data_IF_199461926077
#
_entry.id   IF_199461926077
#
_cell.length_a   1.000
_cell.length_b   1.000
_cell.length_c   1.000
_cell.angle_alpha   90.00
_cell.angle_beta   90.00
_cell.angle_gamma   90.00
#
_symmetry.space_group_name_H-M   'P 1'
#
loop_
_entity.id
_entity.type
_entity.pdbx_description
1 polymer ?
#
# COMPACT_ATOMS: atom_id res chain seq x y z
N UNK A 1 43.46 8.48 -8.92
CA UNK A 1 41.91 8.76 -8.46
C UNK A 1 41.82 7.62 -7.67
N UNK A 2 40.95 7.79 -6.48
CA UNK A 2 41.00 7.12 -4.99
C UNK A 2 39.87 6.18 -5.56
N UNK A 3 39.43 4.67 -5.01
CA UNK A 3 37.93 4.08 -5.22
C UNK A 3 37.14 5.08 -4.80
N UNK A 4 36.91 5.34 -3.98
CA UNK A 4 35.97 6.63 -3.12
C UNK A 4 35.94 7.24 -4.30
N UNK A 5 36.86 7.70 -4.81
CA UNK A 5 36.35 9.47 -5.64
C UNK A 5 36.08 8.72 -7.20
N UNK A 6 36.25 7.56 -7.85
CA UNK A 6 35.55 6.92 -9.05
C UNK A 6 34.18 6.81 -8.78
N UNK A 7 33.95 6.26 -7.47
CA UNK A 7 32.86 5.69 -7.35
C UNK A 7 31.98 6.81 -7.12
N UNK A 8 32.20 8.28 -6.23
CA UNK A 8 31.32 9.17 -6.38
C UNK A 8 31.32 9.63 -7.65
N UNK A 9 32.54 9.96 -8.54
CA UNK A 9 31.59 10.27 -9.97
C UNK A 9 31.08 9.36 -10.75
N UNK A 10 30.99 8.46 -10.28
CA UNK A 10 29.80 7.28 -10.92
C UNK A 10 28.44 7.64 -10.60
N UNK A 11 28.18 8.18 -9.85
CA UNK A 11 27.24 8.14 -8.88
C UNK A 11 26.49 9.50 -9.01
N UNK A 12 27.67 10.74 -9.01
CA UNK A 12 27.16 11.79 -9.74
C UNK A 12 26.30 11.83 -11.23
N UNK A 13 27.06 11.27 -11.83
CA UNK A 13 26.60 10.96 -13.32
C UNK A 13 25.45 10.41 -13.97
N UNK A 14 25.15 9.05 -12.85
CA UNK A 14 23.60 8.74 -13.00
C UNK A 14 22.82 9.37 -12.23
N UNK A 15 22.89 10.10 -11.29
CA UNK A 15 21.99 11.23 -10.21
C UNK A 15 21.83 11.98 -11.43
N UNK A 16 22.66 12.55 -12.12
CA UNK A 16 22.46 13.55 -13.11
C UNK A 16 21.75 12.83 -14.64
N UNK A 17 21.67 11.81 -14.79
CA UNK A 17 21.45 11.25 -15.73
C UNK A 17 19.67 10.53 -15.33
N UNK A 18 19.39 10.80 -14.30
CA UNK A 18 18.13 10.22 -13.47
C UNK A 18 17.46 11.55 -13.46
N UNK A 19 17.98 12.75 -12.97
CA UNK A 19 17.43 13.98 -13.32
C UNK A 19 17.05 14.42 -14.50
N UNK A 20 17.52 14.50 -15.50
CA UNK A 20 17.26 14.51 -16.61
C UNK A 20 15.76 13.72 -17.21
N UNK A 21 16.15 12.57 -16.75
CA UNK A 21 14.93 11.47 -17.40
C UNK A 21 13.83 12.28 -17.21
N UNK A 22 14.12 12.48 -15.40
CA UNK A 22 12.57 12.75 -14.55
C UNK A 22 12.11 14.12 -14.88
N UNK A 23 12.94 15.12 -15.33
CA UNK A 23 12.38 16.31 -15.96
C UNK A 23 11.50 16.31 -16.68
N UNK A 24 12.07 15.38 -17.90
CA UNK A 24 11.05 14.88 -19.21
C UNK A 24 10.16 14.01 -19.12
N UNK A 25 10.39 13.15 -18.10
CA UNK A 25 8.78 12.62 -17.51
C UNK A 25 7.90 13.63 -16.57
N UNK A 26 8.48 14.32 -16.14
CA UNK A 26 7.24 15.95 -15.65
C UNK A 26 6.83 16.09 -16.65
N UNK A 27 7.51 17.03 -17.71
CA UNK A 27 6.93 17.87 -18.51
C UNK A 27 5.57 16.69 -19.52
N UNK A 28 6.16 15.46 -19.92
CA UNK A 28 5.28 14.88 -20.43
C UNK A 28 3.73 14.63 -19.45
N UNK A 29 4.26 14.23 -18.44
CA UNK A 29 2.87 14.14 -17.49
C UNK A 29 2.10 15.46 -17.42
N UNK A 30 2.31 16.53 -17.84
CA UNK A 30 1.95 17.97 -17.40
C UNK A 30 1.08 18.38 -18.79
N UNK A 31 1.87 17.88 -20.26
CA UNK A 31 1.40 17.68 -21.50
C UNK A 31 -0.29 16.56 -21.66
N UNK A 32 -0.10 15.46 -20.82
CA UNK A 32 -0.87 14.52 -20.73
C UNK A 32 -1.95 15.19 -19.96
N UNK A 33 -1.85 15.64 -18.76
CA UNK A 33 -3.01 16.40 -18.30
C UNK A 33 -3.58 17.16 -18.49
N UNK A 34 -2.85 18.19 -19.80
CA UNK A 34 -3.64 19.07 -20.49
C UNK A 34 -4.52 18.48 -21.71
N UNK A 35 -3.63 17.64 -22.17
CA UNK A 35 -4.48 16.72 -23.25
C UNK A 35 -5.70 16.20 -22.70
N UNK A 36 -6.09 15.74 -21.83
CA UNK A 36 -7.12 14.75 -21.00
C UNK A 36 -8.41 16.21 -21.11
N UNK A 37 -7.76 17.52 -20.22
CA UNK A 37 -8.49 18.38 -20.32
C UNK A 37 -9.34 18.84 -21.35
N UNK A 38 -8.40 18.86 -22.58
CA UNK A 38 -9.09 18.48 -23.90
C UNK A 38 -9.66 17.95 -24.54
N UNK A 39 -9.13 16.73 -24.22
CA UNK A 39 -10.63 15.73 -24.59
C UNK A 39 -11.43 15.62 -23.84
N UNK A 40 -11.75 15.87 -22.67
CA UNK A 40 -12.72 16.24 -21.91
C UNK A 40 -14.11 17.35 -22.22
N UNK A 41 -13.12 18.29 -22.68
CA UNK A 41 -14.11 20.08 -22.88
C UNK A 41 -15.06 19.18 -24.59
N UNK A 42 -13.68 18.50 -25.69
CA UNK A 42 -14.03 18.14 -26.89
C UNK A 42 -14.98 17.42 -27.12
N UNK A 43 -15.13 16.35 -25.80
CA UNK A 43 -16.18 15.12 -26.08
C UNK A 43 -17.08 15.70 -25.26
N UNK A 44 -17.47 16.22 -24.22
CA UNK A 44 -18.32 17.32 -24.00
C UNK A 44 -19.23 18.10 -24.63
N UNK A 45 -18.27 18.82 -25.45
CA UNK A 45 -19.62 19.42 -26.98
C UNK A 45 -19.77 18.71 -27.97
N UNK A 46 -18.84 17.41 -28.17
CA UNK A 46 -19.30 16.46 -29.13
C UNK A 46 -20.43 16.07 -29.00
N UNK A 47 -20.58 15.16 -27.67
CA UNK A 47 -21.70 14.86 -27.30
C UNK A 47 -23.11 15.81 -26.91
N UNK A 48 -23.25 16.77 -26.59
CA UNK A 48 -23.91 18.15 -26.59
C UNK A 48 -24.14 18.27 -27.94
N UNK A 49 -23.90 18.44 -28.70
CA UNK A 49 -24.18 18.52 -30.13
C UNK A 49 -25.18 17.85 -31.12
N UNK A 50 -24.37 16.01 -30.45
CA UNK A 50 -24.78 14.95 -31.09
C UNK A 50 -26.46 14.75 -30.25
N UNK A 51 -26.45 15.20 -29.34
CA UNK A 51 -27.67 15.12 -28.63
C UNK A 51 -28.95 16.33 -29.04
N UNK A 52 -28.48 17.00 -29.27
CA UNK A 52 -29.34 18.21 -30.07
C UNK A 52 -29.42 17.93 -31.63
N UNK A 53 -28.80 17.24 -32.37
CA UNK A 53 -29.55 17.30 -33.61
C UNK A 53 -29.77 16.03 -33.87
N UNK A 54 -29.55 14.90 -33.65
CA UNK A 54 -29.39 13.45 -33.50
C UNK A 54 -30.63 12.27 -32.67
N UNK A 55 -30.53 12.79 -31.61
CA UNK A 55 -31.92 11.89 -30.54
C UNK A 55 -30.56 11.04 -29.70
N UNK A 56 -31.58 10.68 -28.93
CA UNK A 56 -30.58 10.46 -28.05
C UNK A 56 -30.42 8.76 -27.96
N UNK A 57 -30.64 7.83 -28.76
CA UNK A 57 -29.57 6.67 -29.50
C UNK A 57 -28.36 6.51 -30.02
N UNK A 58 -28.01 7.65 -31.07
CA UNK A 58 -26.71 8.28 -31.93
C UNK A 58 -26.03 9.17 -30.63
N UNK A 59 -26.33 9.84 -29.88
CA UNK A 59 -26.16 10.47 -28.60
C UNK A 59 -24.66 9.65 -28.10
N UNK A 60 -25.52 8.17 -27.60
CA UNK A 60 -25.36 6.64 -26.90
C UNK A 60 -23.92 6.81 -27.18
N UNK A 61 -23.91 5.97 -29.01
CA UNK A 61 -22.69 5.77 -29.78
C UNK A 61 -21.59 6.86 -29.68
N UNK A 62 -21.87 8.06 -30.31
CA UNK A 62 -20.93 8.77 -30.08
C UNK A 62 -19.90 9.24 -29.25
N UNK A 63 -20.96 9.21 -27.98
CA UNK A 63 -20.43 9.94 -26.31
C UNK A 63 -19.26 8.64 -26.15
N UNK A 64 -19.70 6.95 -26.33
CA UNK A 64 -19.21 5.56 -26.09
C UNK A 64 -17.99 6.14 -26.87
N UNK A 65 -18.03 6.50 -28.10
CA UNK A 65 -16.23 6.61 -29.07
C UNK A 65 -15.94 7.25 -28.25
N UNK A 66 -16.07 8.53 -28.35
CA UNK A 66 -15.63 9.98 -28.25
C UNK A 66 -15.17 9.69 -26.65
N UNK A 67 -15.61 8.51 -25.72
CA UNK A 67 -15.05 7.97 -24.43
C UNK A 67 -13.54 7.53 -24.48
N UNK A 68 -12.84 6.73 -26.10
CA UNK A 68 -12.20 5.69 -25.95
C UNK A 68 -10.66 6.64 -25.92
N UNK A 69 -10.28 7.31 -26.52
CA UNK A 69 -9.45 8.25 -26.51
C UNK A 69 -9.03 9.46 -25.32
N UNK A 70 -9.99 9.49 -24.59
CA UNK A 70 -10.19 10.02 -23.09
C UNK A 70 -9.38 8.80 -22.03
N UNK A 71 -10.01 7.58 -21.82
CA UNK A 71 -9.58 6.21 -21.14
C UNK A 71 -8.22 5.83 -21.61
N UNK A 72 -7.81 6.25 -22.78
CA UNK A 72 -6.24 5.86 -23.55
C UNK A 72 -4.90 6.70 -23.05
N UNK A 73 -5.54 8.04 -22.78
CA UNK A 73 -4.94 9.39 -22.05
C UNK A 73 -5.01 8.70 -20.37
N UNK A 74 -5.99 8.37 -19.77
CA UNK A 74 -6.07 8.80 -18.54
C UNK A 74 -4.78 7.16 -17.74
N UNK A 75 -5.08 5.99 -18.76
CA UNK A 75 -4.16 5.03 -18.16
C UNK A 75 -2.66 5.43 -19.07
N UNK A 76 -2.10 5.96 -19.97
CA UNK A 76 -1.21 6.84 -20.16
C UNK A 76 -0.73 7.29 -19.02
N UNK A 77 -1.39 8.43 -19.18
CA UNK A 77 -0.82 9.34 -17.92
C UNK A 77 -0.74 8.56 -16.44
N UNK A 78 -1.71 7.61 -15.83
CA UNK A 78 -0.85 7.22 -14.83
C UNK A 78 0.36 5.83 -14.73
N UNK A 79 0.11 5.59 -16.01
CA UNK A 79 1.78 5.11 -16.28
C UNK A 79 3.20 5.92 -16.22
N UNK A 80 2.74 7.25 -16.95
CA UNK A 80 3.65 8.13 -16.69
C UNK A 80 4.16 8.94 -15.11
N UNK A 81 2.99 8.69 -14.86
CA UNK A 81 2.86 9.20 -13.39
C UNK A 81 3.58 8.52 -12.38
N UNK A 82 3.33 6.97 -12.59
CA UNK A 82 3.90 5.64 -12.15
C UNK A 82 5.23 5.86 -12.02
N UNK A 83 5.66 6.04 -13.05
CA UNK A 83 6.77 6.43 -13.88
C UNK A 83 7.70 7.50 -13.17
N UNK A 84 7.15 8.66 -12.74
CA UNK A 84 7.52 9.73 -12.42
C UNK A 84 7.99 9.41 -11.03
N UNK A 85 7.35 8.83 -10.09
CA UNK A 85 7.50 8.35 -8.70
C UNK A 85 8.38 7.23 -8.76
N UNK A 86 8.47 6.38 -9.29
CA UNK A 86 10.21 5.38 -9.30
C UNK A 86 11.09 6.07 -10.26
N UNK A 87 10.90 7.26 -10.61
CA UNK A 87 12.36 7.86 -10.92
C UNK A 87 12.73 9.01 -9.73
N UNK A 88 11.94 9.39 -8.87
CA UNK A 88 11.95 10.69 -8.09
C UNK A 88 12.38 9.86 -6.80
N UNK A 89 12.13 8.27 -6.40
CA UNK A 89 12.30 7.63 -5.30
C UNK A 89 13.99 7.02 -5.83
N UNK A 90 14.09 6.71 -6.89
CA UNK A 90 15.27 6.65 -7.54
C UNK A 90 16.67 7.57 -7.05
N UNK A 91 16.04 9.17 -7.54
CA UNK A 91 17.20 9.98 -7.16
C UNK A 91 17.28 10.39 -6.06
N UNK A 92 16.54 10.42 -5.37
CA UNK A 92 16.14 10.62 -3.38
C UNK A 92 17.42 9.54 -3.27
N UNK A 93 17.32 8.06 -3.03
CA UNK A 93 18.01 7.27 -2.70
C UNK A 93 19.87 7.43 -3.26
N UNK A 94 19.94 7.89 -4.56
CA UNK A 94 21.55 8.09 -4.69
C UNK A 94 21.76 9.24 -4.27
N UNK A 95 20.90 10.38 -4.48
CA UNK A 95 21.59 11.28 -3.18
C UNK A 95 21.84 11.51 -1.94
N UNK A 96 20.83 10.90 -1.78
CA UNK A 96 21.09 9.70 0.01
C UNK A 96 22.27 9.71 0.00
N UNK A 97 22.62 8.40 -1.05
CA UNK A 97 24.36 7.56 -0.86
C UNK A 97 25.08 8.68 -1.24
N UNK A 98 25.16 10.09 -2.05
CA UNK A 98 26.21 10.76 -1.99
C UNK A 98 26.55 11.62 -1.04
N UNK A 99 25.17 12.07 -0.25
CA UNK A 99 25.14 12.55 1.13
C UNK A 99 26.31 11.95 2.16
N UNK A 100 25.91 10.56 1.99
CA UNK A 100 26.64 9.68 2.93
C UNK A 100 28.02 9.93 2.62
N UNK A 101 28.46 9.28 1.07
CA UNK A 101 29.68 9.17 0.96
C UNK A 101 30.77 10.56 1.23
N UNK A 102 29.80 12.08 1.28
CA UNK A 102 30.33 13.18 1.65
C UNK A 102 29.99 13.59 3.10
N UNK A 103 29.63 12.87 3.92
CA UNK A 103 29.38 13.36 5.32
C UNK A 103 28.26 14.76 4.69
N UNK A 104 27.10 15.00 3.97
CA UNK A 104 26.50 16.23 3.79
C UNK A 104 25.32 15.81 4.73
N UNK A 105 25.43 15.75 5.93
CA UNK A 105 24.17 15.82 6.91
C UNK A 105 22.94 16.44 6.70
N UNK A 106 22.91 17.60 6.12
CA UNK A 106 21.74 18.12 5.59
C UNK A 106 20.77 17.54 4.83
N UNK A 107 21.53 16.63 4.04
CA UNK A 107 20.86 15.99 2.71
C UNK A 107 20.60 14.83 3.45
N UNK A 108 21.03 14.34 4.51
CA UNK A 108 20.52 13.22 4.81
C UNK A 108 19.27 12.60 5.36
N UNK A 109 18.49 11.81 5.57
CA UNK A 109 17.65 11.25 6.33
C UNK A 109 17.62 12.15 7.80
N UNK A 110 16.97 12.46 8.41
CA UNK A 110 16.49 13.06 9.80
C UNK A 110 16.64 11.95 10.79
N UNK A 111 17.52 11.75 12.02
CA UNK A 111 18.17 10.78 12.81
C UNK A 111 16.25 10.54 13.23
N UNK A 112 16.45 8.84 13.34
CA UNK A 112 15.04 8.47 14.39
C UNK A 112 15.59 8.70 15.54
N UNK A 113 14.81 8.71 16.54
CA UNK A 113 14.51 9.47 18.47
C UNK A 113 14.46 8.11 18.63
N UNK A 114 15.46 6.78 19.13
CA UNK A 114 15.21 5.93 20.07
C UNK A 114 16.35 6.26 21.13
N UNK A 115 15.26 5.74 22.28
CA UNK A 115 15.70 5.72 24.43
C UNK A 115 17.48 5.25 23.85
N UNK A 116 18.15 5.75 24.81
CA UNK A 116 19.46 5.62 25.44
C UNK A 116 19.74 5.52 26.67
N UNK A 117 20.26 4.60 27.11
CA UNK A 117 20.62 4.73 28.48
C UNK A 117 21.52 5.54 29.06
N UNK A 118 21.20 6.84 29.80
CA UNK A 118 22.23 7.76 30.40
C UNK A 118 23.34 6.87 30.61
N UNK A 119 24.06 6.07 30.94
CA UNK A 119 25.10 5.76 31.56
C UNK A 119 25.53 4.33 30.52
N UNK A 120 25.47 4.95 29.17
CA UNK A 120 25.52 3.52 28.08
C UNK A 120 26.94 3.78 27.90
N UNK A 121 28.01 2.94 28.01
CA UNK A 121 29.66 3.34 28.75
C UNK A 121 30.42 3.87 27.07
N UNK A 122 30.21 3.80 25.79
CA UNK A 122 30.51 4.16 24.46
C UNK A 122 29.65 5.03 23.43
N UNK A 123 28.03 4.98 23.87
CA UNK A 123 27.27 5.87 23.05
C UNK A 123 27.26 7.53 22.51
N UNK A 124 27.63 8.34 23.55
CA UNK A 124 27.99 9.07 23.55
C UNK A 124 29.58 9.38 23.12
N UNK A 125 30.23 9.18 23.88
CA UNK A 125 31.68 9.34 22.83
C UNK A 125 31.81 8.96 21.72
N UNK A 126 31.19 7.78 21.20
CA UNK A 126 31.37 7.35 20.28
C UNK A 126 30.51 7.98 18.91
N UNK A 127 29.48 8.87 19.18
CA UNK A 127 28.57 9.06 18.48
C UNK A 127 27.76 8.15 17.80
N UNK A 128 27.36 6.92 18.36
CA UNK A 128 27.03 5.93 18.07
C UNK A 128 25.57 6.86 17.62
N UNK A 129 25.20 7.31 18.37
CA UNK A 129 23.55 7.56 18.42
C UNK A 129 23.27 9.52 18.71
N UNK A 130 22.33 9.76 18.19
CA UNK A 130 22.44 11.42 17.61
C UNK A 130 22.05 12.47 16.19
N UNK A 131 22.36 13.66 16.06
CA UNK A 131 22.15 13.89 15.16
C UNK A 131 23.38 13.74 14.11
N UNK A 132 24.36 13.67 14.58
CA UNK A 132 25.82 13.43 13.41
C UNK A 132 26.59 11.97 13.94
N UNK A 133 25.31 11.17 13.84
CA UNK A 133 25.64 9.84 14.82
C UNK A 133 26.44 8.87 13.65
N UNK A 134 26.93 7.67 13.67
CA UNK A 134 27.40 6.24 12.75
C UNK A 134 25.65 5.58 12.83
N UNK A 135 24.94 5.79 13.67
CA UNK A 135 23.25 4.94 13.53
C UNK A 135 22.64 5.61 12.29
N UNK A 136 23.04 7.19 11.82
CA UNK A 136 22.36 7.98 10.99
C UNK A 136 22.98 7.75 9.80
N UNK A 137 24.46 7.40 10.11
CA UNK A 137 25.15 7.53 8.22
C UNK A 137 24.93 5.92 8.10
N UNK A 138 24.50 5.18 9.01
CA UNK A 138 24.09 3.45 8.70
C UNK A 138 23.19 3.30 8.14
N UNK A 139 21.82 4.03 9.20
CA UNK A 139 20.87 3.61 8.90
C UNK A 139 20.18 3.73 7.35
N UNK A 140 19.74 2.67 6.85
CA UNK A 140 18.76 2.43 5.13
C UNK A 140 17.50 1.59 5.61
N UNK A 141 17.05 1.30 6.20
CA UNK A 141 15.75 0.93 6.84
C UNK A 141 14.82 1.82 6.75
N UNK A 142 13.80 1.25 6.05
CA UNK A 142 12.61 1.64 5.35
C UNK A 142 11.48 1.64 6.87
N UNK A 143 11.44 1.09 7.71
CA UNK A 143 10.75 0.56 9.02
C UNK A 143 11.40 1.42 9.79
N UNK A 144 10.51 1.60 10.80
CA UNK A 144 11.14 1.98 12.07
C UNK A 144 11.34 1.08 13.10
N UNK A 145 10.82 -0.73 12.61
CA UNK A 145 11.87 -1.50 13.47
C UNK A 145 13.05 -2.17 13.25
N UNK A 146 13.24 -1.94 11.65
CA UNK A 146 14.37 -1.87 11.57
C UNK A 146 15.73 -1.61 11.64
N UNK A 147 14.97 0.28 11.84
CA UNK A 147 15.73 0.91 11.92
C UNK A 147 16.46 0.88 13.81
N UNK A 148 15.33 0.58 14.45
CA UNK A 148 15.53 0.06 15.99
C UNK A 148 16.14 -0.95 16.07
N UNK A 149 16.01 -1.88 15.19
CA UNK A 149 17.12 -3.14 15.56
C UNK A 149 18.65 -2.60 15.39
N UNK A 150 18.91 -1.97 14.13
CA UNK A 150 20.09 -1.66 14.16
C UNK A 150 20.66 -0.72 15.06
N UNK A 151 19.97 -0.04 15.59
CA UNK A 151 19.85 1.10 17.08
C UNK A 151 20.42 -0.20 18.24
N UNK A 152 19.68 -1.08 18.28
CA UNK A 152 20.09 -2.20 19.29
C UNK A 152 21.33 -2.77 19.13
N UNK A 153 21.72 -3.22 17.96
CA UNK A 153 23.01 -3.77 17.47
C UNK A 153 24.35 -2.75 18.01
N UNK A 154 24.41 -1.77 17.45
CA UNK A 154 25.12 -0.90 17.64
C UNK A 154 25.44 -0.50 19.24
N UNK A 155 24.66 -0.80 20.13
CA UNK A 155 24.24 -0.48 21.30
C UNK A 155 24.72 -1.74 22.55
N UNK A 156 24.34 -2.81 21.35
CA UNK A 156 25.06 -3.99 22.43
C UNK A 156 26.25 -3.77 22.56
N UNK A 157 26.84 -3.80 24.24
CA UNK A 157 27.77 -4.33 24.73
C UNK A 157 28.22 -5.42 25.10
N UNK A 158 27.72 -6.33 24.98
CA UNK A 158 28.56 -7.79 25.32
C UNK A 158 27.53 -8.93 23.79
N UNK A 159 28.05 -8.30 22.56
CA UNK A 159 27.59 -9.58 21.31
C UNK A 159 28.48 -10.38 21.09
N UNK A 160 27.49 -11.51 20.98
CA UNK A 160 27.76 -13.28 20.99
C UNK A 160 28.19 -13.32 19.61
N UNK A 161 29.29 -14.07 19.40
CA UNK A 161 30.68 -14.26 18.47
C UNK A 161 29.92 -14.50 17.23
N UNK A 162 29.22 -15.82 17.57
CA UNK A 162 28.28 -16.83 16.47
C UNK A 162 27.07 -16.05 15.70
N UNK A 163 26.60 -14.97 16.61
CA UNK A 163 25.60 -14.04 16.06
C UNK A 163 26.03 -12.93 15.28
N UNK A 164 27.70 -12.12 15.23
CA UNK A 164 28.27 -11.29 15.12
C UNK A 164 28.71 -12.17 13.61
N UNK A 165 29.40 -13.07 13.54
CA UNK A 165 29.99 -13.86 12.24
C UNK A 165 28.37 -14.13 11.33
N UNK A 166 27.46 -14.54 11.98
CA UNK A 166 26.46 -14.66 11.18
C UNK A 166 25.85 -13.46 10.50
N UNK A 167 25.60 -12.58 11.34
CA UNK A 167 25.23 -11.35 10.70
C UNK A 167 26.41 -10.38 9.10
N UNK A 168 27.46 -10.35 9.49
CA UNK A 168 28.53 -10.10 8.28
C UNK A 168 28.97 -11.59 7.22
N UNK A 169 28.62 -12.46 7.32
CA UNK A 169 28.15 -12.78 6.40
C UNK A 169 27.30 -12.56 5.62
N UNK A 170 25.97 -12.72 6.26
CA UNK A 170 24.60 -12.16 5.54
C UNK A 170 25.13 -10.74 4.93
N UNK A 171 26.07 -9.81 5.55
CA UNK A 171 26.25 -8.39 5.07
C UNK A 171 27.39 -8.59 3.55
N UNK A 172 27.99 -9.49 3.49
CA UNK A 172 28.87 -9.81 2.67
C UNK A 172 28.12 -10.35 1.93
N UNK A 173 27.41 -11.37 1.81
CA UNK A 173 26.76 -11.77 0.50
C UNK A 173 25.91 -10.44 -0.13
N UNK A 174 25.12 -10.15 0.64
CA UNK A 174 24.50 -8.94 0.59
C UNK A 174 25.31 -7.42 -0.35
N UNK A 175 25.97 -7.48 -0.05
CA UNK A 175 27.14 -6.15 0.04
C UNK A 175 27.64 -6.43 -2.07
N UNK A 176 27.56 -7.93 -2.57
CA UNK A 176 28.05 -7.97 -3.73
C UNK A 176 26.46 -7.86 -4.66
N UNK A 177 25.63 -7.96 -3.91
CA UNK A 177 24.49 -8.24 -4.87
C UNK A 177 23.54 -6.79 -5.14
N UNK A 178 24.23 -5.91 -5.85
CA UNK A 178 23.48 -4.13 -5.64
C UNK A 178 22.21 -4.57 -6.29
N UNK A 179 22.28 -5.23 -7.36
CA UNK A 179 20.46 -5.16 -7.65
C UNK A 179 19.62 -5.52 -6.71
N UNK A 180 19.79 -6.31 -5.85
CA UNK A 180 18.79 -7.39 -5.00
C UNK A 180 18.67 -5.62 -3.81
N UNK A 181 19.70 -5.27 -3.56
CA UNK A 181 19.54 -4.22 -2.70
C UNK A 181 18.75 -3.39 -2.95
N UNK A 182 18.89 -2.93 -4.51
CA UNK A 182 18.32 -1.42 -4.84
C UNK A 182 17.14 -1.71 -5.12
N UNK A 183 16.60 -3.02 -6.14
CA UNK A 183 15.19 -3.12 -5.61
C UNK A 183 14.14 -3.37 -4.84
N UNK A 184 15.02 -4.64 -4.01
CA UNK A 184 14.43 -4.49 -2.41
C UNK A 184 14.21 -3.10 -1.57
N UNK A 185 15.10 -1.80 -1.91
CA UNK A 185 14.92 -0.85 -1.14
C UNK A 185 13.86 0.01 -1.98
N UNK A 186 13.70 -0.14 -3.71
CA UNK A 186 12.75 0.89 -4.45
C UNK A 186 11.34 -0.03 -3.93
N UNK A 187 11.00 -0.98 -3.80
CA UNK A 187 9.64 -1.58 -3.18
C UNK A 187 9.65 -1.16 -2.02
N UNK A 188 10.30 -1.31 -1.08
CA UNK A 188 9.81 -0.59 -0.05
C UNK A 188 9.72 1.03 0.02
N UNK A 189 10.06 1.51 -0.92
CA UNK A 189 10.31 3.08 -0.80
C UNK A 189 8.95 3.47 -1.55
N UNK A 190 8.78 2.70 -2.70
CA UNK A 190 7.42 2.74 -3.49
C UNK A 190 6.38 2.64 -2.34
N UNK A 191 5.94 2.39 -1.77
CA UNK A 191 4.76 1.73 -0.45
C UNK A 191 4.93 2.38 0.35
N UNK A 192 5.90 3.40 0.72
CA UNK A 192 5.74 4.15 1.62
C UNK A 192 4.91 5.63 1.12
N UNK A 193 5.65 6.01 -0.14
CA UNK A 193 5.61 7.56 -0.41
C UNK A 193 4.15 8.09 -0.63
N UNK A 194 4.14 8.67 0.67
CA UNK A 194 2.94 9.38 0.70
C UNK A 194 3.18 10.04 1.72
N UNK A 195 3.70 9.29 2.92
CA UNK A 195 3.32 10.10 4.05
C UNK A 195 4.97 10.00 5.03
N UNK A 196 5.80 11.41 5.31
CA UNK A 196 7.20 11.29 5.35
C UNK A 196 7.42 10.23 6.76
N UNK A 197 6.34 9.58 7.34
CA UNK A 197 6.34 8.90 8.35
C UNK A 197 7.09 7.63 8.12
N UNK A 198 8.07 7.09 9.16
CA UNK A 198 8.35 5.42 8.55
C UNK A 198 7.35 4.74 8.73
N UNK A 199 7.37 3.39 8.08
CA UNK A 199 6.50 2.49 8.17
C UNK A 199 6.54 1.60 9.79
N UNK A 200 5.33 2.06 10.70
CA UNK A 200 5.14 0.92 11.82
C UNK A 200 4.91 -0.38 11.80
N UNK A 201 5.44 -1.42 11.86
CA UNK A 201 4.98 -2.84 11.58
C UNK A 201 4.12 -3.05 12.77
N UNK A 202 4.58 -2.30 13.94
CA UNK A 202 4.14 -2.61 15.30
C UNK A 202 2.32 -1.96 15.63
N UNK A 203 2.00 -1.34 14.96
CA UNK A 203 0.53 -1.07 14.82
C UNK A 203 -0.23 -2.01 13.99
N UNK A 204 0.56 -3.01 13.18
CA UNK A 204 -0.07 -3.86 12.25
C UNK A 204 -0.19 -5.22 13.38
N UNK A 205 0.66 -5.62 14.09
CA UNK A 205 0.47 -6.54 14.84
C UNK A 205 -0.86 -6.03 15.67
N UNK A 206 -0.30 -4.87 16.66
CA UNK A 206 -1.27 -5.01 17.83
C UNK A 206 -2.31 -4.44 16.89
N UNK A 207 -3.20 -4.19 15.39
CA UNK A 207 -4.31 -4.83 14.91
C UNK A 207 -4.44 -6.31 14.58
N UNK A 208 -3.18 -6.74 14.70
CA UNK A 208 -3.61 -8.68 14.42
C UNK A 208 -3.99 -9.01 15.69
N UNK A 209 -3.36 -8.40 16.74
CA UNK A 209 -3.40 -9.26 18.19
C UNK A 209 -4.79 -8.64 18.88
N UNK A 210 -5.60 -7.83 18.67
CA UNK A 210 -6.55 -6.70 19.21
C UNK A 210 -7.54 -7.97 18.85
N UNK A 211 -7.78 -8.88 19.57
CA UNK A 211 -9.35 -9.64 20.12
C UNK A 211 -10.53 -8.92 19.37
N UNK A 212 -11.03 -9.64 18.27
CA UNK A 212 -12.29 -9.50 17.89
C UNK A 212 -13.02 -9.71 18.57
N UNK A 213 -13.65 -8.31 19.95
CA UNK A 213 -14.40 -8.55 21.15
C UNK A 213 -15.96 -8.48 20.45
N UNK A 214 -15.98 -8.82 19.59
CA UNK A 214 -17.55 -8.34 18.87
C UNK A 214 -18.35 -9.84 18.50
N UNK A 215 -19.37 -10.18 19.40
CA UNK A 215 -20.38 -11.35 18.90
C UNK A 215 -20.34 -11.30 16.92
N UNK A 216 -20.07 -12.29 17.20
CA UNK A 216 -20.43 -12.94 15.36
C UNK A 216 -21.78 -12.22 14.35
N UNK A 217 -20.82 -11.62 13.22
CA UNK A 217 -21.75 -11.02 12.31
C UNK A 217 -22.51 -11.75 11.37
N UNK A 218 -22.33 -13.03 11.58
CA UNK A 218 -22.63 -14.21 10.77
C UNK A 218 -24.28 -13.86 10.55
N UNK A 219 -24.82 -13.88 12.41
CA UNK A 219 -26.63 -13.67 12.23
C UNK A 219 -27.17 -12.88 11.62
N UNK A 220 -26.47 -11.73 11.69
CA UNK A 220 -26.64 -10.76 11.37
C UNK A 220 -26.89 -10.06 9.83
N UNK A 221 -25.75 -11.09 9.30
CA UNK A 221 -25.52 -10.91 7.77
C UNK A 221 -26.35 -11.52 7.13
N UNK A 222 -27.02 -13.06 8.00
CA UNK A 222 -27.78 -14.11 7.42
C UNK A 222 -29.05 -13.25 7.05
N UNK A 223 -29.33 -12.67 8.63
CA UNK A 223 -30.88 -11.81 8.82
C UNK A 223 -31.05 -10.64 7.48
N UNK A 224 -30.29 -9.79 7.48
CA UNK A 224 -30.00 -8.94 6.71
C UNK A 224 -30.50 -9.56 5.08
N UNK A 225 -29.29 -10.46 4.42
CA UNK A 225 -29.17 -11.02 3.22
C UNK A 225 -30.86 -11.63 3.15
N UNK A 226 -31.54 -12.55 3.95
CA UNK A 226 -32.67 -13.21 3.89
C UNK A 226 -33.93 -11.75 3.65
N UNK A 227 -33.47 -10.58 4.42
CA UNK A 227 -34.42 -9.78 4.42
C UNK A 227 -34.65 -8.80 2.75
N UNK A 228 -33.14 -8.72 2.55
CA UNK A 228 -33.04 -7.88 1.27
C UNK A 228 -33.64 -9.09 0.21
N UNK A 229 -33.41 -10.49 0.15
CA UNK A 229 -33.72 -11.10 -0.62
C UNK A 229 -35.45 -11.23 -0.75
N UNK A 230 -36.16 -11.12 0.20
CA UNK A 230 -37.47 -10.78 0.31
C UNK A 230 -38.41 -9.38 0.13
N UNK A 231 -37.23 -8.64 0.01
CA UNK A 231 -37.44 -6.86 -0.34
C UNK A 231 -37.45 -6.93 -1.99
N UNK A 232 -36.71 -8.25 -2.73
CA UNK A 232 -36.05 -7.99 -3.89
C UNK A 232 -37.62 -8.91 -4.30
N UNK A 233 -38.26 -10.00 -4.02
CA UNK A 233 -39.42 -11.21 -4.17
C UNK A 233 -40.47 -10.32 -4.13
N UNK A 234 -40.55 -9.47 -2.99
CA UNK A 234 -41.72 -8.72 -3.09
C UNK A 234 -41.80 -7.50 -3.26
N UNK A 235 -41.18 -6.61 -3.88
CA UNK A 235 -41.26 -5.99 -4.94
C UNK A 235 -41.22 -6.13 -6.14
N UNK A 236 -40.74 -7.55 -6.92
CA UNK A 236 -40.94 -8.39 -8.27
C UNK A 236 -42.47 -8.70 -8.19
N UNK A 237 -43.27 -9.15 -7.14
CA UNK A 237 -44.31 -9.79 -6.76
C UNK A 237 -45.52 -8.20 -6.94
N UNK A 238 -45.08 -7.17 -6.67
CA UNK A 238 -45.76 -6.01 -6.46
C UNK A 238 -46.02 -5.49 -8.28
N UNK A 239 -44.44 -5.46 -8.71
CA UNK A 239 -44.38 -5.07 -10.22
C UNK A 239 -45.17 -6.26 -11.66
N UNK A 240 -45.18 -7.41 -11.40
CA UNK A 240 -46.10 -8.37 -11.89
C UNK A 240 -46.94 -9.08 -11.79
N UNK A 241 -47.38 -9.08 -10.49
CA UNK A 241 -48.34 -9.68 -10.29
C UNK A 241 -49.55 -8.88 -8.85
N UNK A 242 -49.16 -7.56 -9.09
CA UNK A 242 -50.15 -6.35 -8.52
C UNK A 242 -50.39 -6.72 -6.75
N UNK A 243 -49.36 -7.49 -6.31
CA UNK A 243 -48.99 -7.73 -4.69
C UNK A 243 -49.09 -6.35 -3.87
N UNK A 244 -50.40 -5.84 -2.08
CA UNK A 244 -49.88 -5.09 -1.72
C UNK A 244 -48.77 -4.41 -1.50
N UNK A 245 -48.42 -3.56 -0.82
CA UNK A 245 -47.48 -2.62 -0.87
C UNK A 245 -46.21 -3.39 0.22
N UNK A 246 -46.25 -4.04 0.56
CA UNK A 246 -45.63 -5.05 1.67
C UNK A 246 -44.25 -4.29 1.68
N UNK A 247 -43.75 -4.12 0.13
CA UNK A 247 -42.20 -4.14 0.50
C UNK A 247 -41.67 -2.53 0.81
N UNK A 248 -42.17 -1.97 1.11
CA UNK A 248 -42.20 -0.46 2.05
C UNK A 248 -41.97 -1.15 3.60
N UNK A 249 -42.27 -2.08 4.14
CA UNK A 249 -42.47 -2.57 5.58
C UNK A 249 -41.37 -3.45 5.66
N UNK A 250 -40.98 -4.50 4.36
CA UNK A 250 -39.67 -5.26 4.44
C UNK A 250 -38.40 -3.97 3.93
N UNK A 251 -38.46 -2.94 3.46
CA UNK A 251 -37.46 -1.77 3.10
C UNK A 251 -37.55 -1.27 4.58
N UNK A 252 -38.46 -0.56 5.35
CA UNK A 252 -38.02 0.30 6.20
C UNK A 252 -37.54 -0.71 7.44
N UNK A 253 -38.01 -2.13 7.57
CA UNK A 253 -37.63 -2.63 8.95
C UNK A 253 -36.12 -2.77 8.37
N UNK A 254 -35.25 -3.33 6.96
CA UNK A 254 -34.31 -3.26 6.58
C UNK A 254 -32.98 -2.49 6.97
N UNK A 255 -33.62 -1.22 6.39
CA UNK A 255 -33.07 0.50 6.58
C UNK A 255 -32.80 0.49 8.43
N UNK A 256 -33.63 0.21 9.14
CA UNK A 256 -33.17 0.39 10.30
C UNK A 256 -32.54 -0.36 11.30
N UNK A 257 -32.89 -2.17 10.60
CA UNK A 257 -31.68 -3.05 11.40
C UNK A 257 -30.39 -2.19 10.67
N UNK A 258 -30.21 -2.09 9.55
CA UNK A 258 -28.59 -1.94 9.26
C UNK A 258 -28.21 -0.47 9.40
N UNK A 259 -29.43 0.91 9.93
CA UNK A 259 -28.74 1.52 10.68
C UNK A 259 -28.37 1.21 12.01
N UNK A 260 -29.26 0.80 12.89
CA UNK A 260 -29.08 1.03 14.65
C UNK A 260 -27.85 -0.21 14.65
N UNK A 261 -27.62 -1.16 14.02
CA UNK A 261 -26.97 -2.75 14.04
C UNK A 261 -25.60 -2.68 13.23
N UNK A 262 -25.70 -2.39 12.13
CA UNK A 262 -25.13 -2.33 10.61
C UNK A 262 -24.19 -1.48 10.63
N UNK A 263 -24.49 -0.07 10.97
CA UNK A 263 -23.41 0.96 10.49
C UNK A 263 -22.49 1.35 11.42
N UNK A 264 -22.84 1.22 12.90
CA UNK A 264 -21.58 1.70 13.69
C UNK A 264 -20.69 0.51 13.54
N UNK A 265 -21.08 -0.86 13.64
CA UNK A 265 -19.85 -1.82 13.43
C UNK A 265 -19.37 -2.01 12.40
N UNK A 266 -19.97 -1.13 11.25
CA UNK A 266 -19.25 -1.53 9.97
C UNK A 266 -18.36 0.04 9.94
N UNK A 267 -18.99 0.97 10.10
CA UNK A 267 -17.44 2.16 10.79
C UNK A 267 -16.76 2.51 11.25
N UNK A 268 -16.90 1.72 12.72
CA UNK A 268 -15.66 1.45 13.13
C UNK A 268 -14.63 0.27 12.28
N UNK A 269 -14.89 -0.66 12.32
CA UNK A 269 -13.81 -1.71 11.10
C UNK A 269 -13.50 -0.76 9.95
N UNK A 270 -14.27 0.12 9.27
CA UNK A 270 -13.63 0.50 8.11
C UNK A 270 -13.21 1.05 8.13
N UNK A 271 -12.41 2.49 9.41
CA UNK A 271 -11.78 3.14 9.55
C UNK A 271 -10.78 2.85 9.46
N UNK A 272 -10.56 1.65 10.17
CA UNK A 272 -9.11 0.95 10.71
C UNK A 272 -8.44 0.37 9.51
N UNK A 273 -9.58 0.24 9.02
CA UNK A 273 -9.36 -0.96 7.57
C UNK A 273 -8.87 -0.29 6.76
N UNK A 274 -8.99 0.40 6.08
CA UNK A 274 -8.56 1.40 5.00
C UNK A 274 -7.16 2.07 5.33
N UNK A 275 -6.62 2.40 6.45
CA UNK A 275 -5.50 3.09 7.21
C UNK A 275 -4.65 0.99 6.98
N UNK A 276 -5.40 0.74 7.41
CA UNK A 276 -4.02 -0.95 7.52
C UNK A 276 -4.19 -1.48 5.96
N UNK A 277 -4.88 -1.25 4.74
CA UNK A 277 -4.68 -1.53 3.33
C UNK A 277 -3.41 -0.93 3.17
N UNK A 278 -3.39 0.33 3.11
CA UNK A 278 -2.05 1.32 2.49
C UNK A 278 -0.54 0.36 3.50
N UNK A 279 -1.05 0.03 4.30
CA UNK A 279 0.54 -0.93 5.49
C UNK A 279 0.54 -2.08 4.87
N UNK A 280 -0.59 -2.76 4.26
CA UNK A 280 -0.72 -4.39 3.54
C UNK A 280 0.38 -3.74 2.39
N UNK A 281 -0.06 -3.01 1.55
CA UNK A 281 0.49 -2.76 0.47
C UNK A 281 1.83 -2.87 0.06
N UNK A 282 2.63 -2.45 1.66
CA UNK A 282 3.89 -2.24 1.40
C UNK A 282 4.74 -3.52 1.67
N UNK A 283 4.22 -4.56 2.66
CA UNK A 283 4.17 -5.73 3.01
C UNK A 283 4.24 -6.91 1.61
N UNK A 284 3.06 -6.53 0.70
CA UNK A 284 2.79 -7.24 -0.16
C UNK A 284 3.68 -6.96 -1.26
N UNK A 285 4.21 -5.47 -1.56
CA UNK A 285 5.17 -5.36 -2.54
C UNK A 285 6.80 -6.02 -2.24
N UNK A 286 6.90 -6.19 -0.92
CA UNK A 286 8.88 -6.69 -0.38
C UNK A 286 8.07 -8.12 -0.82
N UNK A 287 7.38 -8.66 -0.02
CA UNK A 287 6.97 -10.11 -0.24
C UNK A 287 6.90 -10.84 -0.83
N UNK A 288 5.93 -10.24 -2.14
CA UNK A 288 6.55 -10.66 -3.97
C UNK A 288 7.63 -10.71 -4.30
N UNK A 289 8.39 -9.37 -4.28
CA UNK A 289 9.78 -9.67 -4.47
C UNK A 289 10.36 -10.37 -3.96
N UNK A 290 10.56 -10.79 -2.85
CA UNK A 290 11.35 -12.02 -2.05
C UNK A 290 11.18 -13.09 -2.75
N UNK A 291 10.18 -13.37 -3.14
CA UNK A 291 8.92 -14.76 -2.80
C UNK A 291 9.63 -15.07 -4.89
N UNK A 292 9.75 -14.29 -5.62
CA UNK A 292 10.19 -14.17 -6.91
C UNK A 292 11.67 -14.45 -7.09
N UNK A 293 12.50 -13.74 -6.05
CA UNK A 293 13.65 -13.69 -6.33
C UNK A 293 14.63 -14.71 -6.29
N UNK A 294 15.41 -14.86 -7.05
CA UNK A 294 16.39 -16.50 -7.46
C UNK A 294 17.82 -16.28 -6.41
N UNK A 295 17.94 -16.55 -5.27
CA UNK A 295 18.83 -16.91 -4.30
C UNK A 295 19.91 -17.84 -4.90
N UNK A 296 20.04 -17.98 -5.47
CA UNK A 296 21.10 -19.07 -5.98
C UNK A 296 22.83 -18.63 -5.65
N UNK A 297 22.96 -17.35 -5.45
CA UNK A 297 24.55 -17.10 -4.94
C UNK A 297 23.89 -16.83 -3.42
N UNK A 298 23.34 -16.83 -2.43
CA UNK A 298 23.14 -16.13 -1.04
C UNK A 298 22.47 -16.91 -0.11
N UNK A 299 23.13 -18.09 -0.35
CA UNK A 299 22.57 -19.19 0.76
C UNK A 299 21.97 -18.02 2.25
N UNK A 300 22.71 -17.66 2.68
CA UNK A 300 22.87 -17.26 4.53
C UNK A 300 21.25 -16.00 4.05
N UNK A 301 20.97 -15.63 2.98
CA UNK A 301 19.94 -14.60 2.91
C UNK A 301 18.68 -15.19 2.16
N UNK A 302 18.85 -16.81 1.62
CA UNK A 302 17.52 -17.32 1.50
C UNK A 302 17.28 -18.38 2.60
N UNK A 303 18.23 -18.90 3.75
CA UNK A 303 17.83 -19.20 5.06
C UNK A 303 17.20 -17.67 5.69
N UNK A 304 17.28 -16.85 5.33
CA UNK A 304 16.82 -16.45 6.65
C UNK A 304 15.16 -15.58 5.82
N UNK A 305 15.02 -15.92 4.39
CA UNK A 305 13.59 -15.95 3.45
C UNK A 305 13.11 -16.95 3.37
N UNK A 306 13.48 -18.11 4.41
CA UNK A 306 13.15 -19.54 3.88
C UNK A 306 11.42 -19.64 4.28
N UNK A 307 10.94 -18.55 5.38
CA UNK A 307 9.80 -18.52 5.48
C UNK A 307 8.57 -18.28 3.96
N UNK A 308 9.35 -16.86 3.62
CA UNK A 308 8.82 -16.51 2.16
C UNK A 308 8.62 -18.20 1.09
N UNK A 309 9.71 -18.75 1.34
CA UNK A 309 9.95 -19.50 0.03
C UNK A 309 8.86 -20.73 0.00
N UNK A 310 8.41 -20.91 1.29
CA UNK A 310 7.57 -22.62 1.51
C UNK A 310 6.85 -22.49 0.33
N UNK A 311 6.23 -24.08 -0.60
CA UNK A 311 5.53 -23.83 -1.59
C UNK A 311 4.06 -24.17 -0.70
N UNK A 312 3.20 -23.59 -0.72
CA UNK A 312 1.92 -23.85 -0.46
C UNK A 312 1.55 -22.16 0.09
N UNK A 313 2.46 -21.41 1.24
CA UNK A 313 1.45 -20.44 2.36
C UNK A 313 2.72 -19.14 1.41
N UNK A 314 2.41 -18.93 0.23
CA UNK A 314 2.57 -17.53 -0.30
C UNK A 314 2.48 -16.28 0.97
N UNK A 315 3.17 -15.48 1.60
CA UNK A 315 2.71 -14.31 2.18
C UNK A 315 1.92 -13.26 1.27
N UNK A 316 2.49 -13.16 0.29
CA UNK A 316 2.08 -12.14 -0.62
C UNK A 316 0.11 -12.75 -1.44
N UNK A 317 0.42 -13.83 -1.46
CA UNK A 317 -1.23 -14.26 -1.86
C UNK A 317 -2.00 -14.11 -1.02
N UNK A 318 -1.65 -14.26 0.53
CA UNK A 318 -2.78 -13.91 1.40
C UNK A 318 -2.82 -12.47 1.51
N UNK A 319 -1.82 -11.66 1.72
CA UNK A 319 -1.98 -10.13 1.96
C UNK A 319 -2.86 -9.65 0.34
N UNK A 320 -2.82 -10.48 -0.31
CA UNK A 320 -2.91 -10.29 -1.99
C UNK A 320 -4.80 -10.45 -1.68
N UNK A 321 -5.16 -11.25 -1.00
CA UNK A 321 -6.60 -11.97 -0.44
C UNK A 321 -7.03 -10.40 -0.11
N UNK A 322 -6.57 -9.99 1.00
CA UNK A 322 -7.21 -9.38 2.09
C UNK A 322 -7.39 -7.63 0.73
N UNK A 323 -6.51 -7.54 0.34
CA UNK A 323 -6.24 -6.32 -0.80
C UNK A 323 -7.41 -6.35 -1.21
N UNK A 324 -8.10 -7.48 -1.87
CA UNK A 324 -9.40 -7.44 -2.48
C UNK A 324 -10.43 -7.49 -1.68
N UNK A 325 -10.13 -7.81 -0.42
CA UNK A 325 -11.62 -7.55 0.33
C UNK A 325 -11.50 -5.76 0.41
N UNK A 326 -10.73 -5.28 0.80
CA UNK A 326 -10.29 -3.98 1.08
C UNK A 326 -10.81 -3.12 -0.23
N UNK A 327 -10.22 -3.67 -1.06
CA UNK A 327 -10.72 -2.71 -2.23
C UNK A 327 -12.15 -2.28 -2.61
N UNK A 328 -13.30 -4.10 -2.07
CA UNK A 328 -14.08 -4.00 -2.14
C UNK A 328 -15.25 -2.90 -1.47
N UNK A 329 -14.55 -2.93 0.10
CA UNK A 329 -15.26 -1.42 1.31
C UNK A 329 -14.95 -0.18 0.24
N UNK A 330 -13.65 -0.27 -0.28
CA UNK A 330 -13.15 1.18 -0.59
C UNK A 330 -14.63 1.52 -1.78
N UNK A 331 -15.01 0.89 -2.47
CA UNK A 331 -15.96 1.26 -3.10
C UNK A 331 -17.13 1.68 -2.64
N UNK A 332 -17.59 1.85 -1.68
CA UNK A 332 -18.70 2.59 -0.63
C UNK A 332 -18.27 4.23 -0.53
N UNK A 333 -17.03 4.84 -0.66
CA UNK A 333 -15.80 5.62 -0.44
C UNK A 333 -17.21 6.88 -1.24
N UNK A 334 -18.14 6.43 -2.94
CA UNK A 334 -18.67 7.08 -3.57
C UNK A 334 -19.92 6.65 -2.21
N UNK A 335 -20.70 7.86 -1.55
CA UNK A 335 -22.07 7.74 -1.12
C UNK A 335 -22.70 7.34 -1.93
N UNK A 336 -23.13 7.59 -3.15
CA UNK A 336 -24.43 6.59 -4.16
C UNK A 336 -24.04 5.28 -4.54
N UNK A 337 -22.24 5.07 -4.82
CA UNK A 337 -22.67 3.39 -5.11
C UNK A 337 -22.56 2.54 -3.89
N UNK A 338 -22.07 3.12 -2.51
CA UNK A 338 -22.35 2.78 -0.72
C UNK A 338 -23.65 2.33 -0.80
N UNK A 339 -24.73 2.94 -1.24
CA UNK A 339 -26.13 3.17 -0.72
C UNK A 339 -26.77 2.35 -2.47
N UNK A 340 -26.25 1.83 -3.25
CA UNK A 340 -27.07 1.03 -3.98
C UNK A 340 -26.44 -0.17 -3.70
N UNK A 341 -25.27 -0.48 -3.55
CA UNK A 341 -24.77 -2.26 -3.36
C UNK A 341 -25.39 -2.14 -2.01
N UNK A 342 -25.40 -1.38 -1.25
CA UNK A 342 -26.26 -1.48 0.45
C UNK A 342 -28.11 -2.10 -0.20
N UNK A 343 -28.35 -1.10 -1.08
CA UNK A 343 -29.68 -1.17 -1.60
C UNK A 343 -29.82 -2.63 -2.39
N UNK A 344 -28.90 -3.24 -2.83
CA UNK A 344 -28.85 -4.59 -3.70
C UNK A 344 -28.69 -6.09 -2.41
N UNK A 345 -27.80 -5.26 -1.19
CA UNK A 345 -27.18 -6.41 -0.93
C UNK A 345 -27.00 -5.78 0.63
N UNK A 346 -26.30 -6.58 1.54
CA UNK A 346 -26.10 -6.23 2.94
C UNK A 346 -24.63 -6.15 2.57
N UNK A 347 -23.85 -5.42 1.29
CA UNK A 347 -22.54 -5.41 1.26
C UNK A 347 -21.11 -5.20 2.22
N UNK A 348 -21.95 -3.61 3.49
CA UNK A 348 -20.88 -3.64 4.09
C UNK A 348 -20.66 -4.56 5.45
N UNK A 349 -21.54 -5.28 5.49
CA UNK A 349 -21.56 -6.34 6.81
C UNK A 349 -20.84 -7.60 5.81
N UNK A 350 -21.37 -7.84 4.86
CA UNK A 350 -20.59 -8.89 4.19
C UNK A 350 -19.11 -8.42 3.89
N UNK A 351 -18.47 -7.37 4.11
CA UNK A 351 -17.14 -7.25 3.61
C UNK A 351 -16.49 -7.30 5.28
N UNK A 352 -17.04 -6.46 5.88
CA UNK A 352 -17.19 -6.31 7.23
C UNK A 352 -16.53 -7.85 7.86
N UNK A 353 -17.05 -8.99 7.74
CA UNK A 353 -17.52 -10.06 7.79
C UNK A 353 -16.30 -10.99 7.66
N UNK A 354 -16.19 -10.92 5.60
CA UNK A 354 -14.88 -11.07 5.19
C UNK A 354 -13.28 -10.69 5.49
N UNK A 355 -13.52 -9.47 5.95
CA UNK A 355 -12.44 -9.16 6.70
C UNK A 355 -11.95 -9.97 8.16
N UNK A 356 -12.62 -9.60 8.80
CA UNK A 356 -12.69 -10.62 10.10
C UNK A 356 -11.94 -11.64 9.69
N UNK A 357 -12.78 -12.66 8.77
CA UNK A 357 -12.11 -14.25 9.02
C UNK A 357 -11.04 -13.70 7.85
N UNK A 358 -10.30 -12.76 7.38
CA UNK A 358 -8.99 -12.38 6.37
C UNK A 358 -8.15 -12.46 7.94
N UNK A 359 -8.75 -11.44 8.96
CA UNK A 359 -8.05 -10.87 10.14
C UNK A 359 -7.85 -12.07 11.06
N UNK A 360 -8.53 -13.23 11.36
CA UNK A 360 -8.53 -13.85 11.97
C UNK A 360 -7.42 -15.62 11.03
N UNK A 361 -7.55 -15.79 9.60
CA UNK A 361 -6.87 -15.67 9.07
C UNK A 361 -5.23 -15.78 9.10
N UNK A 362 -4.45 -14.12 9.01
CA UNK A 362 -2.87 -13.99 9.04
C UNK A 362 -3.37 -13.70 10.39
N UNK A 363 -3.74 -14.24 11.35
CA UNK A 363 -3.44 -14.00 13.01
C UNK A 363 -2.96 -15.43 13.41
N UNK A 364 -3.78 -16.79 12.38
CA UNK A 364 -3.37 -17.38 13.03
C UNK A 364 -1.43 -18.08 12.02
N UNK A 365 -1.62 -17.18 11.65
CA UNK A 365 -0.04 -17.88 10.30
C UNK A 365 1.05 -16.62 10.68
N UNK A 366 0.64 -15.49 11.59
CA UNK A 366 2.16 -15.02 11.79
C UNK A 366 2.96 -15.62 12.56
N UNK A 367 4.15 -15.83 12.71
CA UNK A 367 5.42 -16.54 13.02
C UNK A 367 5.61 -15.91 14.33
N UNK A 368 5.13 -16.66 15.79
CA UNK A 368 5.00 -15.95 16.74
C UNK A 368 6.61 -15.58 17.25
#
# INVERSE_FOLDING_TARGET
MTEKAKRLHLLQHQSARLERRLVALRHRSDQFSRWRLGLFALGGLVSGASFLQWGPVVWLWVTAVAFIPFIVSVIVHRRIETAVIRFDLWQRMKQSHLARMTLDWAKLPAERPFPVPTDHPFAQDLDVVGDFSLHRLLDTAVSREGSHRLHSWLLETLPQEDTVQLRQRRVRELAQQTRFRQRLALQAALVVSGDDQPWAGQELIDWLERESGGRSLRPLLIVLAVLAVVNWVLFAGYQLWQWPMLWLGSALLYGVLFITLGFQRAASLFTDVLFLADRLRVLNGVFAFLEQWRYGKMPEIQQLCQSFLEKGERPSAHISRVQKVVAGVGLRQNWLLGFLLNALLPWDIYFAYRLDQCRADLADRLPR
#
